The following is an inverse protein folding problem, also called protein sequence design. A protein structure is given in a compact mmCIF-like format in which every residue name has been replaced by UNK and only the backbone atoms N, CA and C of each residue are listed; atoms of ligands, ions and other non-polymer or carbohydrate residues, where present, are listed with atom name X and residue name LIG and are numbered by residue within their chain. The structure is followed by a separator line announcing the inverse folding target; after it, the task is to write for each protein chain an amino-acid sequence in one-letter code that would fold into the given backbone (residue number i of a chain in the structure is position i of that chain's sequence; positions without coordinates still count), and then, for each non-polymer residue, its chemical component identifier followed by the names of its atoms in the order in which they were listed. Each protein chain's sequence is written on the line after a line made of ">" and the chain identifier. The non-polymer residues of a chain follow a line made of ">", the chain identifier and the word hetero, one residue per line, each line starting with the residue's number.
data_IF_485652318805
#
_entry.id   IF_485652318805
#
_cell.length_a   1.000
_cell.length_b   1.000
_cell.length_c   1.000
_cell.angle_alpha   90.00
_cell.angle_beta   90.00
_cell.angle_gamma   90.00
#
_symmetry.space_group_name_H-M   'P 1'
#
loop_
_entity.id
_entity.type
_entity.pdbx_description
1 polymer ?
#
# COMPACT_ATOMS: atom_id res chain seq x y z
N UNK A 1 20.79 4.16 -17.95
CA UNK A 1 19.28 4.21 -18.24
C UNK A 1 18.37 5.16 -17.54
N UNK A 2 17.92 6.10 -18.01
CA UNK A 2 17.04 6.41 -18.16
C UNK A 2 15.84 6.07 -18.61
N UNK A 3 14.89 5.55 -17.04
CA UNK A 3 13.53 5.08 -16.89
C UNK A 3 12.66 6.16 -17.53
N UNK A 4 12.24 5.80 -18.68
CA UNK A 4 10.96 6.74 -19.31
C UNK A 4 9.90 6.53 -18.76
N UNK A 5 10.32 6.91 -17.63
CA UNK A 5 8.35 6.92 -16.71
C UNK A 5 7.58 8.14 -16.36
N UNK A 6 6.44 7.70 -16.73
CA UNK A 6 5.90 9.59 -16.36
C UNK A 6 5.76 9.49 -14.78
N UNK A 7 6.20 10.33 -14.02
CA UNK A 7 6.09 11.06 -12.64
C UNK A 7 4.85 11.82 -12.50
N UNK A 8 3.98 10.92 -11.94
CA UNK A 8 2.36 11.48 -11.55
C UNK A 8 3.15 13.24 -10.55
N UNK A 9 2.41 14.36 -10.58
CA UNK A 9 2.27 15.27 -9.85
C UNK A 9 2.35 14.97 -8.22
N UNK A 10 2.95 15.15 -7.07
CA UNK A 10 2.60 14.85 -6.17
C UNK A 10 1.42 15.35 -5.26
N UNK A 11 0.06 14.90 -5.26
CA UNK A 11 -1.15 15.77 -4.24
C UNK A 11 -0.50 16.28 -3.32
N UNK A 12 -0.93 17.39 -3.04
CA UNK A 12 -0.79 18.03 -1.37
C UNK A 12 -0.82 17.26 -0.67
N UNK A 13 0.23 16.68 0.66
CA UNK A 13 0.17 15.64 1.67
C UNK A 13 -0.76 15.22 1.58
N UNK A 14 -1.11 13.83 1.55
CA UNK A 14 -2.77 13.32 1.35
C UNK A 14 -2.49 11.98 1.68
N UNK A 15 -2.08 11.51 2.58
CA UNK A 15 -2.34 10.17 2.71
C UNK A 15 -3.48 9.21 2.54
N UNK A 16 -4.63 9.74 2.57
CA UNK A 16 -5.56 9.05 1.74
C UNK A 16 -5.64 8.82 0.13
N UNK A 17 -4.73 9.90 -0.58
CA UNK A 17 -4.76 9.27 -1.72
C UNK A 17 -3.50 8.48 -2.02
N UNK A 18 -2.82 8.00 -1.53
CA UNK A 18 -1.32 7.48 -1.58
C UNK A 18 -2.34 5.64 -1.39
N UNK A 19 -2.61 5.24 -2.49
CA UNK A 19 -2.62 3.40 -2.54
C UNK A 19 -1.87 2.51 -1.41
N UNK A 20 -0.38 2.90 -1.53
CA UNK A 20 0.04 2.23 -0.41
C UNK A 20 -0.20 2.80 1.21
N UNK A 21 -0.99 4.00 1.38
CA UNK A 21 -0.84 4.23 3.04
C UNK A 21 -2.46 3.82 2.97
N UNK A 22 -3.43 4.03 2.28
CA UNK A 22 -4.82 3.73 2.27
C UNK A 22 -5.33 2.44 2.35
N UNK A 23 -4.70 1.50 1.52
CA UNK A 23 -5.30 0.23 1.39
C UNK A 23 -4.03 -0.82 1.65
N UNK A 24 -2.76 -0.82 1.38
CA UNK A 24 -1.87 -1.87 1.26
C UNK A 24 -1.53 -1.68 2.60
N UNK A 25 -0.78 -0.34 3.66
CA UNK A 25 -0.54 -0.37 4.85
C UNK A 25 -1.25 -0.24 5.75
N UNK A 26 -2.54 0.06 5.28
CA UNK A 26 -3.65 0.14 6.48
C UNK A 26 -4.15 -1.56 7.03
N UNK A 27 -4.62 -2.59 5.37
CA UNK A 27 -4.41 -4.07 5.62
C UNK A 27 -3.27 -4.40 6.35
N UNK A 28 -2.28 -3.64 5.89
CA UNK A 28 -1.12 -4.91 6.99
C UNK A 28 -1.04 -4.39 8.61
N UNK A 29 -1.62 -2.99 8.65
CA UNK A 29 -1.69 -2.61 10.05
C UNK A 29 -2.35 -3.68 10.72
N UNK A 30 -4.15 -3.60 9.93
CA UNK A 30 -4.82 -4.47 10.99
C UNK A 30 -4.47 -6.05 10.95
N UNK A 31 -3.15 -6.49 10.22
CA UNK A 31 -2.97 -7.80 9.91
C UNK A 31 -1.40 -8.24 11.04
N UNK A 32 -0.84 -7.06 11.18
CA UNK A 32 -0.01 -6.37 12.36
C UNK A 32 -0.17 -6.38 13.74
N UNK A 33 -1.90 -6.09 14.03
CA UNK A 33 -2.14 -5.77 15.48
C UNK A 33 -1.79 -6.38 16.24
N UNK A 34 -1.59 -7.46 16.18
CA UNK A 34 -1.32 -8.77 17.63
C UNK A 34 0.02 -9.30 17.29
N UNK A 35 0.48 -8.91 16.61
CA UNK A 35 2.31 -9.86 16.02
C UNK A 35 3.50 -9.02 16.97
N UNK A 36 4.47 -9.84 17.35
CA UNK A 36 5.39 -9.25 17.94
C UNK A 36 6.63 -9.77 17.54
N UNK A 37 7.51 -9.42 17.30
CA UNK A 37 8.70 -9.89 16.01
C UNK A 37 9.68 -9.54 17.12
N UNK A 38 11.30 -10.36 17.11
CA UNK A 38 12.01 -10.80 17.65
C UNK A 38 13.02 -9.83 17.27
N UNK A 39 13.34 -9.83 15.49
CA UNK A 39 14.22 -9.74 14.97
C UNK A 39 13.77 -9.10 13.50
N UNK A 40 15.00 -8.25 12.71
CA UNK A 40 14.58 -7.74 11.29
C UNK A 40 13.64 -8.96 10.51
N UNK A 41 14.72 -10.27 10.75
CA UNK A 41 14.68 -11.20 9.57
C UNK A 41 13.33 -11.87 9.73
N UNK A 42 12.76 -11.97 10.77
CA UNK A 42 10.99 -11.82 11.17
C UNK A 42 10.10 -11.20 10.56
N UNK A 43 10.42 -10.02 10.44
CA UNK A 43 9.79 -8.83 9.86
C UNK A 43 9.78 -9.23 8.27
N UNK A 44 11.17 -9.49 7.83
CA UNK A 44 11.18 -9.52 6.18
C UNK A 44 10.78 -10.65 6.20
N UNK A 45 10.62 -11.90 6.46
CA UNK A 45 9.81 -13.03 6.25
C UNK A 45 8.21 -13.20 6.17
N UNK A 46 7.91 -11.88 7.06
CA UNK A 46 6.02 -12.31 7.43
C UNK A 46 6.11 -11.37 6.34
N UNK A 47 6.26 -10.16 6.11
CA UNK A 47 6.29 -8.87 4.82
C UNK A 47 6.09 -9.90 3.45
N UNK A 48 7.25 -10.66 3.31
CA UNK A 48 7.07 -11.37 2.28
C UNK A 48 5.55 -12.47 1.93
N UNK A 49 5.52 -12.75 3.07
CA UNK A 49 4.40 -13.96 3.04
C UNK A 49 3.15 -13.34 3.09
N UNK A 50 3.35 -12.44 3.99
CA UNK A 50 1.77 -11.37 3.38
C UNK A 50 1.47 -10.93 2.21
N UNK A 51 2.98 -11.01 1.58
CA UNK A 51 2.62 -9.90 0.24
C UNK A 51 2.44 -11.24 -0.93
N UNK A 52 2.59 -12.20 -0.52
CA UNK A 52 2.27 -13.28 -1.61
C UNK A 52 1.18 -14.18 -1.37
N UNK A 53 0.34 -13.23 0.10
CA UNK A 53 -1.11 -14.08 0.26
C UNK A 53 -1.88 -13.73 -0.40
N UNK A 54 -1.26 -12.32 -0.74
CA UNK A 54 -2.39 -11.15 -1.03
C UNK A 54 -2.86 -11.91 -2.59
N UNK A 55 -3.84 -11.49 -3.14
CA UNK A 55 -4.07 -11.63 -4.66
C UNK A 55 -4.35 -11.03 -5.75
N UNK A 56 -4.18 -10.78 -6.70
CA UNK A 56 -4.11 -9.53 -7.97
C UNK A 56 -5.29 -8.83 -7.79
N UNK A 57 -6.55 -9.09 -7.71
CA UNK A 57 -7.80 -8.36 -7.47
C UNK A 57 -7.25 -7.62 -6.10
N UNK A 58 -6.56 -7.97 -4.70
CA UNK A 58 -6.36 -6.86 -3.57
C UNK A 58 -5.83 -6.14 -4.34
N UNK A 59 -4.47 -6.05 -4.72
CA UNK A 59 -3.33 -4.94 -5.23
C UNK A 59 -4.63 -4.13 -6.39
N UNK A 60 -4.90 -4.65 -7.10
CA UNK A 60 -6.42 -3.63 -8.16
C UNK A 60 -6.80 -3.22 -7.68
N UNK A 61 -7.71 -3.24 -6.44
CA UNK A 61 -8.51 -3.05 -6.28
C UNK A 61 -8.32 -1.14 -5.49
N UNK A 62 -6.99 -1.49 -4.67
CA UNK A 62 -6.00 -0.37 -3.85
C UNK A 62 -6.53 0.66 -5.24
N UNK A 63 -5.50 -0.10 -6.23
CA UNK A 63 -5.57 1.19 -7.59
C UNK A 63 -7.01 2.00 -7.82
N UNK A 64 -7.60 0.75 -8.20
CA UNK A 64 -9.00 1.20 -8.64
C UNK A 64 -9.40 2.66 -7.70
N UNK A 65 -9.33 2.31 -6.38
CA UNK A 65 -10.21 3.51 -5.75
C UNK A 65 -9.58 4.85 -5.47
N UNK A 66 -8.52 5.00 -6.34
CA UNK A 66 -7.81 6.35 -6.52
C UNK A 66 -8.52 7.24 -6.96
N UNK A 67 -9.58 7.25 -8.24
CA UNK A 67 -10.26 8.24 -8.60
C UNK A 67 -11.10 8.88 -7.72
N UNK A 68 -11.95 7.34 -7.04
CA UNK A 68 -13.16 7.99 -6.17
C UNK A 68 -12.66 8.64 -5.12
N UNK A 69 -11.08 8.26 -4.65
CA UNK A 69 -10.55 9.20 -3.30
C UNK A 69 -10.46 10.59 -3.80
N UNK A 70 -10.00 11.27 -4.91
CA UNK A 70 -9.55 12.09 -5.67
C UNK A 70 -10.83 12.72 -5.84
N UNK A 71 -12.09 12.26 -6.18
CA UNK A 71 -13.28 12.82 -6.29
C UNK A 71 -14.10 13.61 -5.27
N UNK A 72 -13.67 12.59 -4.20
CA UNK A 72 -14.40 13.11 -2.79
C UNK A 72 -13.85 14.43 -1.88
N UNK A 73 -12.49 14.61 -2.27
CA UNK A 73 -11.79 15.82 -1.75
C UNK A 73 -12.49 16.96 -2.57
N UNK A 74 -12.91 17.14 -3.59
CA UNK A 74 -13.22 18.37 -4.60
C UNK A 74 -14.80 18.54 -3.47
#
# INVERSE_FOLDING_TARGET
>A
MDLEWEVLPPPAYSPDLAPSDYHLFRSMQHALEDTHFHNCSEVENWVAEWIDSKDRPFFRRGIQLLPEKCLKKS
#
